data_IF_590350731842
#
_entry.id   IF_590350731842
#
_cell.length_a   1.000
_cell.length_b   1.000
_cell.length_c   1.000
_cell.angle_alpha   90.00
_cell.angle_beta   90.00
_cell.angle_gamma   90.00
#
_symmetry.space_group_name_H-M   'P 1'
#
loop_
_entity.id
_entity.type
_entity.pdbx_description
1 polymer ?
#
# COMPACT_ATOMS: atom_id res chain seq x y z
N UNK A 1 9.15 -14.11 -9.55
CA UNK A 1 8.96 -12.81 -9.93
C UNK A 1 7.71 -12.27 -10.64
N UNK A 2 6.89 -11.68 -9.95
CA UNK A 2 5.82 -11.39 -11.06
C UNK A 2 6.39 -10.12 -12.10
N UNK A 3 5.29 -10.74 -13.23
CA UNK A 3 5.72 -9.57 -14.00
C UNK A 3 4.49 -8.88 -14.09
N UNK A 4 5.14 -7.52 -13.89
CA UNK A 4 3.70 -6.16 -14.31
C UNK A 4 3.31 -6.13 -15.91
N UNK A 5 2.05 -6.51 -16.35
CA UNK A 5 2.00 -6.33 -17.64
C UNK A 5 2.04 -5.21 -18.12
N UNK A 6 2.99 -4.78 -19.32
CA UNK A 6 2.66 -3.07 -20.05
C UNK A 6 1.51 -2.36 -19.82
N UNK A 7 0.29 -3.12 -20.02
CA UNK A 7 -1.39 -2.40 -19.87
C UNK A 7 -1.79 -2.11 -18.32
N UNK A 8 -1.22 -3.20 -17.11
CA UNK A 8 -1.06 -2.69 -16.09
C UNK A 8 -0.14 -1.57 -15.88
N UNK A 9 1.05 -1.37 -16.07
CA UNK A 9 1.49 -0.09 -16.02
C UNK A 9 1.06 0.88 -16.53
N UNK A 10 0.31 1.04 -17.81
CA UNK A 10 -0.22 2.31 -18.71
C UNK A 10 -1.66 2.77 -18.10
N UNK A 11 -2.10 1.26 -17.45
CA UNK A 11 -3.40 1.96 -16.26
C UNK A 11 -2.88 2.60 -15.53
N UNK A 12 -2.00 2.26 -14.54
CA UNK A 12 -1.04 3.28 -14.05
C UNK A 12 -0.68 4.70 -14.10
N UNK A 13 0.00 4.38 -15.14
CA UNK A 13 0.50 5.80 -15.69
C UNK A 13 -0.93 6.70 -15.92
N UNK A 14 -1.84 6.05 -16.70
CA UNK A 14 -2.90 7.15 -17.11
C UNK A 14 -3.84 7.62 -15.91
N UNK A 15 -3.73 7.32 -14.88
CA UNK A 15 -3.96 7.86 -13.96
C UNK A 15 -3.38 9.23 -12.90
N UNK A 16 -3.28 9.88 -13.36
CA UNK A 16 -2.54 11.07 -12.43
C UNK A 16 -3.73 12.03 -12.09
N UNK A 17 -3.85 11.48 -10.89
CA UNK A 17 -4.57 12.46 -9.96
C UNK A 17 -3.85 13.11 -9.35
N UNK A 18 -3.67 14.31 -8.43
CA UNK A 18 -2.84 15.37 -8.31
C UNK A 18 -1.56 15.05 -7.23
N UNK A 19 -1.88 13.33 -6.28
CA UNK A 19 -1.19 13.21 -5.64
C UNK A 19 -1.10 11.55 -5.95
N UNK A 20 0.05 10.70 -6.35
CA UNK A 20 -0.05 9.64 -5.95
C UNK A 20 1.13 8.76 -4.97
N UNK A 21 0.56 7.78 -4.35
CA UNK A 21 1.15 7.04 -3.08
C UNK A 21 1.29 5.72 -3.64
N UNK A 22 3.29 5.39 -3.82
CA UNK A 22 2.92 3.67 -3.85
C UNK A 22 3.57 3.36 -2.78
N UNK A 23 3.89 2.06 -2.10
CA UNK A 23 4.15 1.79 -1.08
C UNK A 23 4.69 0.07 -1.28
N UNK A 24 5.77 -0.07 -1.48
CA UNK A 24 6.57 -1.05 -1.41
C UNK A 24 6.74 -2.03 -0.11
N UNK A 25 6.17 -2.70 -0.13
CA UNK A 25 6.43 -3.93 1.29
C UNK A 25 6.93 -5.44 0.89
N UNK A 26 8.21 -5.70 1.38
CA UNK A 26 8.62 -6.89 1.36
C UNK A 26 7.93 -7.59 2.29
N UNK A 27 6.74 -9.08 1.78
CA UNK A 27 5.97 -9.60 2.50
C UNK A 27 7.03 -11.41 2.28
N UNK A 28 6.53 -11.50 3.44
CA UNK A 28 7.31 -13.02 3.79
C UNK A 28 6.58 -14.55 3.75
N UNK A 29 6.95 -15.37 2.69
CA UNK A 29 5.90 -16.64 2.85
C UNK A 29 5.26 -17.35 3.48
N UNK A 30 5.94 -17.25 4.58
CA UNK A 30 5.38 -18.27 6.13
C UNK A 30 6.24 -17.96 7.26
N UNK A 31 5.56 -18.34 8.28
CA UNK A 31 5.73 -17.55 9.99
C UNK A 31 5.06 -16.47 10.49
N UNK A 32 5.40 -16.11 12.04
CA UNK A 32 5.27 -14.94 12.34
C UNK A 32 5.51 -13.73 11.80
N UNK A 33 6.12 -13.50 10.48
CA UNK A 33 6.42 -12.49 9.83
C UNK A 33 5.56 -11.50 8.98
N UNK A 34 4.21 -12.90 8.52
CA UNK A 34 3.24 -12.56 8.00
C UNK A 34 2.69 -10.93 8.65
N UNK A 35 2.50 -11.66 10.06
CA UNK A 35 1.50 -10.92 10.79
C UNK A 35 2.67 -9.24 11.06
N UNK A 36 4.13 -9.41 11.16
CA UNK A 36 4.80 -8.21 10.79
C UNK A 36 4.41 -7.48 9.56
N UNK A 37 3.56 -7.94 8.51
CA UNK A 37 3.16 -7.39 6.93
C UNK A 37 2.43 -5.98 7.55
N UNK A 38 1.14 -6.69 8.52
CA UNK A 38 0.42 -5.27 8.65
C UNK A 38 0.77 -4.50 9.48
N UNK A 39 1.80 -4.71 10.70
CA UNK A 39 2.50 -3.88 11.62
C UNK A 39 3.17 -2.76 10.46
N UNK A 40 3.98 -3.11 9.73
CA UNK A 40 4.75 -2.33 8.60
C UNK A 40 3.92 -1.65 7.64
N UNK A 41 2.92 -2.31 7.12
CA UNK A 41 1.71 -1.58 6.31
C UNK A 41 1.61 -0.12 7.36
N UNK A 42 0.94 -0.36 8.36
CA UNK A 42 0.71 0.13 9.35
C UNK A 42 1.66 1.47 9.82
N UNK A 43 2.96 1.03 9.57
CA UNK A 43 3.97 1.84 10.00
C UNK A 43 4.12 2.76 8.67
N UNK A 44 4.14 2.28 7.28
CA UNK A 44 4.35 2.83 6.05
C UNK A 44 2.95 3.76 6.06
N UNK A 45 1.66 3.49 6.07
CA UNK A 45 0.70 4.40 5.86
C UNK A 45 0.84 5.61 6.63
N UNK A 46 1.83 5.95 8.37
CA UNK A 46 1.92 6.48 8.70
C UNK A 46 2.70 7.53 8.51
N UNK A 47 3.90 6.78 7.64
CA UNK A 47 4.82 8.02 7.24
C UNK A 47 4.22 8.63 5.80
N UNK A 48 3.37 8.02 4.93
CA UNK A 48 3.04 8.43 3.87
C UNK A 48 1.64 9.92 4.52
N UNK A 49 0.97 9.61 5.81
CA UNK A 49 0.19 10.74 6.37
C UNK A 49 1.38 11.43 6.51
N UNK A 50 2.46 11.77 6.84
CA UNK A 50 3.69 12.55 7.71
C UNK A 50 4.01 13.29 6.65
N UNK A 51 4.14 12.89 5.04
CA UNK A 51 4.47 13.73 4.15
C UNK A 51 3.23 14.32 3.51
N UNK A 52 2.32 14.29 3.63
CA UNK A 52 0.85 15.16 3.37
C UNK A 52 1.09 16.49 3.61
N UNK A 53 1.79 17.08 4.34
CA UNK A 53 2.14 18.83 4.02
C UNK A 53 3.02 19.01 3.22
N UNK A 54 3.75 17.87 2.25
CA UNK A 54 4.63 18.05 1.07
C UNK A 54 3.42 17.80 -0.04
N UNK A 55 2.09 17.40 -0.10
CA UNK A 55 1.02 17.72 -0.60
C UNK A 55 0.17 18.80 -0.52
N UNK A 56 -0.94 19.26 -1.69
CA UNK A 56 -2.01 20.19 -1.68
C UNK A 56 -3.34 19.52 -0.83
N UNK A 57 -2.88 17.76 -0.67
CA UNK A 57 -3.85 17.15 0.16
C UNK A 57 -4.51 18.11 1.45
N UNK A 58 -6.10 17.54 1.59
CA UNK A 58 -6.45 18.10 3.18
C UNK A 58 -6.48 16.63 3.67
N UNK A 59 -6.50 16.80 4.94
CA UNK A 59 -6.48 15.40 6.08
C UNK A 59 -7.25 14.37 5.53
N UNK A 60 -8.45 14.87 5.28
CA UNK A 60 -9.79 13.91 4.85
C UNK A 60 -9.05 13.11 3.86
N UNK A 61 -8.66 14.01 2.45
CA UNK A 61 -8.54 13.33 1.70
C UNK A 61 -7.39 12.65 1.38
N UNK A 62 -6.47 13.12 2.10
CA UNK A 62 -5.31 12.58 2.19
C UNK A 62 -5.47 10.83 3.35
N UNK A 63 -6.58 10.92 4.48
CA UNK A 63 -7.09 9.90 4.95
C UNK A 63 -7.92 8.92 3.93
N UNK A 64 -8.79 9.43 3.02
CA UNK A 64 -9.54 8.79 1.84
C UNK A 64 -8.30 7.92 1.18
N UNK A 65 -7.36 8.50 0.50
CA UNK A 65 -6.51 7.81 -0.34
C UNK A 65 -5.93 6.80 0.05
N UNK A 66 -5.76 6.82 0.91
CA UNK A 66 -5.23 5.94 2.37
C UNK A 66 -5.85 4.43 2.56
N UNK A 67 -7.53 5.15 2.41
CA UNK A 67 -8.27 3.94 3.46
C UNK A 67 -8.66 2.56 2.97
N UNK A 68 -8.05 2.76 1.39
CA UNK A 68 -7.65 1.28 0.52
C UNK A 68 -6.47 0.04 1.13
N UNK A 69 -5.81 0.42 1.72
CA UNK A 69 -4.82 0.45 2.12
C UNK A 69 -4.75 -0.18 3.67
N UNK A 70 -5.24 0.78 4.37
CA UNK A 70 -6.02 0.56 5.95
C UNK A 70 -6.74 -0.48 6.00
N UNK A 71 -7.93 -0.46 5.46
CA UNK A 71 -8.54 -1.59 5.54
C UNK A 71 -8.04 -3.08 4.94
N UNK A 72 -7.00 -3.15 4.26
CA UNK A 72 -5.44 -4.53 4.34
C UNK A 72 -4.66 -4.44 6.16
N UNK A 73 -4.67 -3.66 6.42
CA UNK A 73 -4.24 -4.07 8.00
C UNK A 73 -4.80 -4.96 9.00
N UNK A 74 -6.34 -5.09 8.89
CA UNK A 74 -6.92 -5.61 9.09
C UNK A 74 -7.25 -6.81 8.63
N UNK A 75 -7.60 -7.06 7.74
CA UNK A 75 -7.67 -8.46 6.72
C UNK A 75 -6.80 -9.49 6.87
N UNK A 76 -7.40 -10.40 7.94
CA UNK A 76 -6.22 -11.64 8.15
C UNK A 76 -6.25 -12.34 7.12
N UNK A 77 -7.07 -12.63 6.59
CA UNK A 77 -7.25 -13.07 5.28
C UNK A 77 -6.29 -13.08 4.36
N UNK A 78 -6.24 -11.76 3.90
CA UNK A 78 -5.00 -11.43 3.09
C UNK A 78 -3.75 -11.78 3.30
N UNK A 79 -3.34 -11.25 4.96
CA UNK A 79 -1.95 -11.77 5.10
C UNK A 79 -1.45 -13.20 5.51
N UNK A 80 -2.56 -14.02 5.42
CA UNK A 80 -2.37 -15.75 5.56
C UNK A 80 -2.36 -16.41 3.98
N UNK A 81 -2.69 -15.53 3.07
CA UNK A 81 -2.58 -16.34 1.88
C UNK A 81 -1.35 -15.23 0.61
N UNK A 82 -1.04 -14.32 1.46
CA UNK A 82 0.03 -13.44 0.96
C UNK A 82 1.44 -14.35 0.12
N UNK A 83 1.80 -14.39 -1.16
CA UNK A 83 2.41 -15.27 -1.80
C UNK A 83 4.16 -14.92 -1.84
N UNK A 84 3.71 -13.52 -2.34
CA UNK A 84 5.85 -13.27 -2.15
C UNK A 84 6.20 -11.82 -2.16
N UNK A 85 4.75 -11.07 -2.20
CA UNK A 85 4.99 -9.60 -1.90
C UNK A 85 3.67 -8.82 -2.02
N UNK A 86 3.47 -7.63 -1.35
CA UNK A 86 2.52 -6.60 -1.86
C UNK A 86 3.00 -5.57 -2.77
N UNK A 87 3.28 -5.86 -3.80
CA UNK A 87 3.66 -4.46 -4.80
C UNK A 87 2.50 -4.15 -5.80
#
# INVERSE_FOLDING_TARGET
>A
MDRVAREELELLAGNVDEVCVSIYLPTHRAGMETQQGAIRLKNLLKKAEELRPLTSLRPAQMRALLEPAQNLITDTLFWQYQDEGLA
#
